data_IF_933395564461
#
_entry.id   IF_933395564461
#
_cell.length_a   1.000
_cell.length_b   1.000
_cell.length_c   1.000
_cell.angle_alpha   90.00
_cell.angle_beta   90.00
_cell.angle_gamma   90.00
#
_symmetry.space_group_name_H-M   'P 1'
#
loop_
_entity.id
_entity.type
_entity.pdbx_description
1 polymer ?
#
# COMPACT_ATOMS: atom_id res chain seq x y z
N UNK A 1 -95.27 -14.46 4.60
CA UNK A 1 -93.77 -15.52 4.78
C UNK A 1 -92.83 -14.91 3.75
N UNK A 2 -92.11 -14.30 4.63
CA UNK A 2 -90.97 -13.25 3.84
C UNK A 2 -89.74 -14.02 4.15
N UNK A 3 -89.02 -14.78 3.54
CA UNK A 3 -87.44 -15.08 3.73
C UNK A 3 -86.21 -14.08 2.94
N UNK A 4 -85.63 -13.71 3.73
CA UNK A 4 -84.54 -13.24 3.85
C UNK A 4 -83.51 -13.22 3.90
N UNK A 5 -82.38 -13.45 2.65
CA UNK A 5 -81.57 -14.37 2.61
C UNK A 5 -80.01 -13.23 3.14
N UNK A 6 -79.04 -13.67 3.39
CA UNK A 6 -78.06 -12.85 3.98
C UNK A 6 -77.09 -12.66 2.93
N UNK A 7 -77.09 -10.95 2.77
CA UNK A 7 -76.52 -10.47 1.96
C UNK A 7 -74.64 -10.85 2.34
N UNK A 8 -73.65 -11.25 1.62
CA UNK A 8 -72.90 -11.08 1.24
C UNK A 8 -71.87 -10.22 1.29
N UNK A 9 -70.70 -9.90 2.19
CA UNK A 9 -70.41 -8.76 2.20
C UNK A 9 -68.49 -8.78 0.86
N UNK A 10 -68.60 -7.62 0.23
CA UNK A 10 -67.45 -7.52 -0.74
C UNK A 10 -65.95 -7.85 0.34
N UNK A 11 -65.15 -9.12 -0.81
CA UNK A 11 -63.72 -9.11 0.21
C UNK A 11 -62.86 -7.59 0.22
N UNK A 12 -62.71 -6.74 0.68
CA UNK A 12 -61.78 -5.81 0.08
C UNK A 12 -60.89 -6.69 0.01
N UNK A 13 -59.98 -6.08 -1.16
CA UNK A 13 -58.37 -6.52 -1.94
C UNK A 13 -57.75 -5.68 -1.04
N UNK A 14 -56.36 -6.11 -0.11
CA UNK A 14 -55.63 -6.13 0.37
C UNK A 14 -54.74 -5.06 -1.09
N UNK A 15 -54.65 -3.30 -0.19
CA UNK A 15 -54.18 -2.73 -0.85
C UNK A 15 -52.55 -2.93 -1.06
N UNK A 16 -51.82 -3.34 -2.40
CA UNK A 16 -50.41 -3.30 -2.52
C UNK A 16 -50.01 -1.99 -2.21
N UNK A 17 -49.46 -1.59 -0.92
CA UNK A 17 -48.60 -0.44 -0.98
C UNK A 17 -47.56 -0.03 -1.84
N UNK A 18 -47.28 0.80 -1.83
CA UNK A 18 -46.15 1.39 -2.72
C UNK A 18 -44.61 0.54 -2.59
N UNK A 19 -44.02 0.00 -3.47
CA UNK A 19 -43.08 -0.99 -3.52
C UNK A 19 -42.01 0.31 -2.98
N UNK A 20 -40.80 0.34 -1.49
CA UNK A 20 -39.85 1.02 -0.85
C UNK A 20 -38.83 0.51 -2.19
N UNK A 21 -39.19 1.75 -2.97
CA UNK A 21 -37.65 0.90 -3.87
C UNK A 21 -36.48 1.28 -3.07
N UNK A 22 -34.99 1.46 -3.45
CA UNK A 22 -33.73 1.62 -2.53
C UNK A 22 -33.72 2.76 -2.51
N UNK A 23 -34.18 3.27 -1.45
CA UNK A 23 -33.66 4.63 -0.82
C UNK A 23 -32.60 5.41 -1.39
N UNK A 24 -32.54 6.42 -1.98
CA UNK A 24 -31.41 7.10 -2.59
C UNK A 24 -30.18 7.48 -1.55
N UNK A 25 -29.38 6.27 -1.21
CA UNK A 25 -27.96 6.99 -0.70
C UNK A 25 -27.75 5.96 0.51
N UNK A 26 -27.55 4.85 0.13
CA UNK A 26 -26.03 4.07 0.98
C UNK A 26 -25.28 4.75 -0.05
N UNK A 27 -24.51 5.59 0.99
CA UNK A 27 -23.15 6.45 0.81
C UNK A 27 -22.53 5.02 1.10
N UNK A 28 -21.58 4.94 0.15
CA UNK A 28 -20.48 3.99 0.00
C UNK A 28 -19.35 4.80 1.26
N UNK A 29 -19.33 3.62 2.42
CA UNK A 29 -18.84 3.92 4.00
C UNK A 29 -17.54 4.53 3.14
N UNK A 30 -16.80 5.81 3.86
CA UNK A 30 -15.90 6.42 3.17
C UNK A 30 -14.94 5.55 4.29
N UNK A 31 -13.98 4.83 3.54
CA UNK A 31 -12.72 4.25 4.32
C UNK A 31 -12.40 5.12 5.51
N UNK A 32 -12.61 4.75 6.58
CA UNK A 32 -12.39 5.31 8.00
C UNK A 32 -11.26 5.57 8.08
N UNK A 33 -10.63 7.17 8.31
CA UNK A 33 -9.71 7.85 8.70
C UNK A 33 -8.88 7.20 9.83
N UNK A 34 -7.27 6.68 9.75
CA UNK A 34 -7.04 6.07 10.61
C UNK A 34 -6.21 7.35 11.24
N UNK A 35 -6.04 7.90 12.54
CA UNK A 35 -5.56 8.91 12.86
C UNK A 35 -4.16 8.45 13.57
N UNK A 36 -4.06 7.29 13.95
CA UNK A 36 -2.72 6.47 14.40
C UNK A 36 -2.07 5.90 13.32
N UNK A 37 -2.18 5.88 12.13
CA UNK A 37 -1.64 5.50 10.66
C UNK A 37 -0.70 6.96 10.11
N UNK A 38 -1.70 7.77 10.37
CA UNK A 38 -1.36 8.91 9.49
C UNK A 38 -0.04 9.93 10.82
N UNK A 39 -0.48 9.55 11.78
CA UNK A 39 0.22 10.28 12.79
C UNK A 39 1.78 9.36 12.74
N UNK A 40 1.72 8.26 12.92
CA UNK A 40 2.86 7.46 12.04
C UNK A 40 4.10 7.53 11.31
N UNK A 41 3.07 7.95 10.11
CA UNK A 41 3.50 8.32 9.18
C UNK A 41 4.20 9.82 8.89
N UNK A 42 3.40 10.79 9.59
CA UNK A 42 4.09 11.86 10.11
C UNK A 42 5.47 12.18 10.78
N UNK A 43 5.11 11.14 12.11
CA UNK A 43 7.20 11.18 12.50
C UNK A 43 7.91 10.20 11.59
N UNK A 44 7.28 9.71 10.80
CA UNK A 44 8.00 8.98 9.95
C UNK A 44 9.01 9.96 9.14
N UNK A 45 7.79 10.36 8.44
CA UNK A 45 8.49 11.59 7.14
C UNK A 45 9.24 12.75 8.14
N UNK A 46 8.84 13.55 8.94
CA UNK A 46 9.84 14.14 10.40
C UNK A 46 11.07 13.52 10.52
N UNK A 47 11.44 12.37 10.76
CA UNK A 47 12.58 11.73 11.02
C UNK A 47 13.26 11.56 10.19
N UNK A 48 13.38 11.14 8.65
CA UNK A 48 13.80 11.15 7.43
C UNK A 48 13.99 12.57 6.94
N UNK A 49 13.25 13.79 7.11
CA UNK A 49 13.38 15.13 6.70
C UNK A 49 14.37 15.72 7.66
N UNK A 50 14.67 15.47 8.74
CA UNK A 50 15.17 15.99 9.66
C UNK A 50 16.98 15.29 9.86
N UNK A 51 16.55 14.17 9.33
CA UNK A 51 18.28 13.56 8.89
C UNK A 51 18.82 13.81 7.64
N UNK A 52 18.28 14.12 6.87
CA UNK A 52 18.55 14.74 5.67
C UNK A 52 18.70 16.28 5.67
N UNK A 53 18.22 16.97 6.37
CA UNK A 53 17.91 18.24 7.11
C UNK A 53 20.13 18.53 8.01
N UNK A 54 20.52 17.18 8.27
CA UNK A 54 21.75 16.88 8.98
C UNK A 54 21.62 17.57 10.39
N UNK A 55 20.37 17.71 11.27
CA UNK A 55 19.79 18.34 12.28
C UNK A 55 20.43 17.34 13.33
N UNK A 56 21.64 17.86 14.49
CA UNK A 56 22.13 17.00 15.28
C UNK A 56 20.72 16.14 16.16
N UNK A 57 21.61 15.25 15.99
CA UNK A 57 20.60 14.31 17.04
C UNK A 57 19.77 13.19 16.11
N UNK A 58 19.56 13.58 15.20
CA UNK A 58 18.59 12.93 14.18
C UNK A 58 19.13 11.87 13.03
N UNK A 59 20.44 11.89 13.33
CA UNK A 59 21.49 10.78 11.92
C UNK A 59 20.68 9.37 12.03
N UNK A 60 20.05 8.84 12.95
CA UNK A 60 19.08 7.66 12.71
C UNK A 60 18.31 7.85 12.03
N UNK A 61 17.32 9.25 11.39
CA UNK A 61 16.02 9.69 10.56
C UNK A 61 15.82 8.69 9.17
N UNK A 62 16.81 8.10 8.60
CA UNK A 62 16.52 7.14 7.63
C UNK A 62 15.65 5.74 8.03
N UNK A 63 15.35 5.56 9.29
CA UNK A 63 14.77 4.76 9.64
C UNK A 63 13.41 4.92 9.43
N UNK A 64 12.94 6.09 9.21
CA UNK A 64 11.71 6.14 8.72
C UNK A 64 11.29 5.50 7.44
N UNK A 65 12.42 5.59 6.54
CA UNK A 65 11.66 4.47 5.52
C UNK A 65 11.02 3.14 5.48
N UNK A 66 11.87 2.94 6.76
CA UNK A 66 11.29 1.25 7.20
C UNK A 66 10.08 1.56 7.88
N UNK A 67 9.89 2.46 8.46
CA UNK A 67 8.56 2.52 9.28
C UNK A 67 7.29 2.70 7.73
N UNK A 68 7.89 3.46 7.17
CA UNK A 68 6.86 3.62 5.88
C UNK A 68 6.57 2.48 4.89
N UNK A 69 7.89 1.54 4.68
CA UNK A 69 7.42 -0.32 3.78
C UNK A 69 6.79 -1.01 5.01
N UNK A 70 6.75 -0.84 6.47
CA UNK A 70 5.79 -1.80 7.58
C UNK A 70 4.47 -0.68 7.43
N UNK A 71 4.44 0.32 7.09
CA UNK A 71 2.73 1.14 6.79
C UNK A 71 2.22 0.32 5.30
N UNK A 72 3.18 0.45 4.82
CA UNK A 72 2.49 0.15 3.23
C UNK A 72 2.23 -1.23 2.57
N UNK A 73 2.78 -1.93 3.74
CA UNK A 73 2.48 -3.32 3.67
C UNK A 73 1.19 -3.86 4.38
N UNK A 74 0.91 -2.92 5.50
CA UNK A 74 -0.10 -3.12 6.30
C UNK A 74 -1.43 -2.40 5.34
N UNK A 75 -1.47 -1.05 4.92
CA UNK A 75 -2.17 -1.10 3.98
C UNK A 75 -3.02 -1.65 2.64
N UNK A 76 -1.51 -2.21 2.20
CA UNK A 76 -2.27 -2.71 1.10
C UNK A 76 -2.90 -4.21 1.52
N UNK A 77 -2.09 -5.11 2.12
CA UNK A 77 -3.00 -5.96 2.68
C UNK A 77 -4.34 -6.01 2.99
N UNK A 78 -4.27 -5.26 4.31
CA UNK A 78 -5.81 -4.85 4.88
C UNK A 78 -6.61 -4.37 3.74
N UNK A 79 -6.31 -3.61 2.39
CA UNK A 79 -7.55 -3.34 1.57
C UNK A 79 -7.53 -4.92 0.75
N UNK A 80 -6.31 -5.21 0.46
CA UNK A 80 -7.09 -6.96 -0.59
C UNK A 80 -7.72 -7.64 0.42
N UNK A 81 -7.01 -8.07 1.57
CA UNK A 81 -7.93 -8.86 2.49
C UNK A 81 -9.53 -8.69 3.05
N UNK A 82 -9.63 -6.77 2.62
CA UNK A 82 -10.98 -6.36 3.00
C UNK A 82 -11.93 -6.68 1.84
N UNK A 83 -11.21 -6.17 0.78
CA UNK A 83 -12.02 -6.36 -0.61
C UNK A 83 -12.41 -7.99 -0.94
N UNK A 84 -10.99 -9.37 -0.62
CA UNK A 84 -11.97 -10.39 -0.72
C UNK A 84 -12.90 -10.48 0.13
N UNK A 85 -12.52 -10.33 1.63
CA UNK A 85 -13.70 -10.55 2.26
C UNK A 85 -15.35 -10.03 2.42
N UNK A 86 -15.45 -8.92 1.17
CA UNK A 86 -16.81 -7.90 1.43
C UNK A 86 -16.96 -8.32 0.02
N UNK A 87 -16.20 -8.47 -0.54
CA UNK A 87 -16.47 -8.43 -2.16
C UNK A 87 -16.65 -10.43 -3.25
N UNK A 88 -15.75 -11.10 -2.39
CA UNK A 88 -15.12 -12.42 -2.81
C UNK A 88 -14.77 -12.28 -4.01
N UNK A 89 -13.76 -11.35 -4.37
CA UNK A 89 -13.48 -11.24 -5.53
C UNK A 89 -12.34 -10.20 -4.74
N UNK A 90 -10.97 -9.82 -6.03
CA UNK A 90 -10.13 -8.86 -5.70
C UNK A 90 -9.97 -8.31 -6.72
N UNK A 91 -10.35 -6.81 -7.16
CA UNK A 91 -10.47 -6.46 -8.67
C UNK A 91 -8.79 -5.75 -8.15
N UNK A 92 -8.47 -6.04 -9.56
CA UNK A 92 -6.48 -6.13 -9.59
C UNK A 92 -6.58 -4.90 -10.43
N UNK A 93 -7.13 -4.85 -11.69
CA UNK A 93 -7.50 -3.33 -12.40
C UNK A 93 -7.87 -2.16 -11.58
N UNK A 94 -9.03 -2.26 -10.89
CA UNK A 94 -9.54 -1.01 -9.76
C UNK A 94 -8.80 -0.89 -8.94
N UNK A 95 -8.02 -1.80 -8.31
CA UNK A 95 -7.06 -1.68 -7.36
C UNK A 95 -5.72 -0.39 -8.35
N UNK A 96 -5.48 -0.87 -9.00
CA UNK A 96 -3.80 -0.60 -9.98
C UNK A 96 -4.50 0.74 -10.48
N UNK A 97 -5.86 0.93 -10.96
CA UNK A 97 -6.66 2.50 -11.67
C UNK A 97 -6.46 3.58 -10.08
N UNK A 98 -6.46 2.67 -9.01
CA UNK A 98 -6.24 3.81 -8.04
C UNK A 98 -5.42 4.03 -7.68
N UNK A 99 -4.33 3.50 -7.91
CA UNK A 99 -2.71 3.70 -7.37
C UNK A 99 -2.29 4.38 -8.38
N UNK A 100 -2.41 4.78 -9.71
CA UNK A 100 -2.07 5.24 -10.90
C UNK A 100 -2.80 6.54 -10.51
N UNK A 101 -3.75 6.54 -10.27
CA UNK A 101 -4.09 7.93 -10.13
C UNK A 101 -3.78 9.20 -9.03
N UNK A 102 -3.33 8.66 -7.61
CA UNK A 102 -2.84 8.67 -7.04
C UNK A 102 -1.23 9.41 -7.01
N UNK A 103 -0.68 8.35 -7.44
CA UNK A 103 0.83 8.44 -7.15
C UNK A 103 1.67 8.98 -8.56
N UNK A 104 1.15 8.85 -10.17
CA UNK A 104 1.85 9.14 -10.78
C UNK A 104 1.42 10.79 -10.83
N UNK A 105 0.77 11.75 -10.97
CA UNK A 105 0.33 13.15 -11.03
C UNK A 105 1.49 13.96 -10.53
N UNK A 106 1.67 13.55 -9.04
CA UNK A 106 2.69 14.00 -8.16
C UNK A 106 3.75 13.57 -8.43
N UNK A 107 4.27 12.30 -8.63
CA UNK A 107 5.49 11.85 -8.87
C UNK A 107 5.92 12.34 -10.04
N UNK A 108 5.20 13.01 -11.43
CA UNK A 108 5.75 13.01 -12.56
C UNK A 108 5.60 14.43 -12.70
N UNK A 109 4.99 15.38 -11.20
CA UNK A 109 5.26 16.78 -11.68
C UNK A 109 6.21 17.06 -10.52
N UNK A 110 6.94 16.40 -9.75
CA UNK A 110 7.98 16.39 -8.63
C UNK A 110 9.01 16.09 -10.01
N UNK A 111 9.18 15.01 -10.53
CA UNK A 111 10.15 14.69 -11.54
C UNK A 111 10.46 15.72 -12.70
N UNK A 112 9.65 16.17 -13.24
CA UNK A 112 10.27 17.34 -14.49
C UNK A 112 10.11 18.75 -13.29
N UNK A 113 9.61 19.16 -12.23
CA UNK A 113 10.63 20.06 -11.63
C UNK A 113 11.51 20.54 -11.19
N UNK A 114 12.20 18.82 -10.52
CA UNK A 114 13.38 18.79 -10.15
C UNK A 114 14.17 18.56 -11.15
N UNK A 115 13.73 18.19 -12.52
CA UNK A 115 14.97 17.93 -13.54
C UNK A 115 14.73 19.10 -13.99
N UNK A 116 13.81 20.20 -14.31
CA UNK A 116 14.34 21.70 -15.05
C UNK A 116 14.79 22.50 -13.71
N UNK A 117 14.99 22.01 -12.85
CA UNK A 117 15.48 22.73 -12.04
C UNK A 117 16.97 23.23 -11.41
N UNK A 118 17.22 21.38 -11.77
CA UNK A 118 18.69 20.93 -11.75
C UNK A 118 19.40 21.39 -13.15
N UNK A 119 18.79 21.61 -14.25
CA UNK A 119 19.39 22.26 -15.68
C UNK A 119 19.22 23.99 -15.55
N UNK A 120 18.54 24.51 -14.47
CA UNK A 120 18.35 25.75 -14.20
C UNK A 120 19.63 26.48 -13.59
N UNK A 121 19.55 25.51 -12.04
CA UNK A 121 20.67 26.17 -10.99
C UNK A 121 22.09 25.54 -11.44
N UNK A 122 22.29 24.51 -12.42
CA UNK A 122 23.45 23.36 -11.99
C UNK A 122 23.78 22.97 -13.18
N UNK A 123 23.16 24.09 -14.19
CA UNK A 123 23.24 23.91 -15.99
C UNK A 123 23.68 22.32 -16.20
N UNK A 124 24.18 22.19 -17.93
CA UNK A 124 23.53 21.11 -18.61
C UNK A 124 24.10 19.56 -17.85
N UNK A 125 25.27 20.14 -17.22
CA UNK A 125 26.15 19.11 -16.47
C UNK A 125 25.40 18.09 -15.15
N UNK A 126 24.87 19.05 -14.63
CA UNK A 126 23.86 18.33 -13.55
C UNK A 126 22.69 18.48 -14.08
N UNK A 127 22.28 18.87 -14.74
CA UNK A 127 20.73 18.34 -15.45
C UNK A 127 20.87 17.11 -16.21
N UNK A 128 21.73 17.20 -17.14
CA UNK A 128 21.88 15.73 -18.29
C UNK A 128 21.54 14.62 -16.63
N UNK A 129 22.48 14.69 -15.67
CA UNK A 129 22.76 13.64 -14.61
C UNK A 129 21.22 13.13 -13.96
N UNK A 130 20.43 14.39 -13.59
CA UNK A 130 19.38 14.31 -12.57
C UNK A 130 18.01 13.68 -13.81
N UNK A 131 18.77 13.81 -15.19
CA UNK A 131 17.81 13.59 -15.94
C UNK A 131 17.63 12.02 -16.62
N UNK A 132 18.84 11.57 -16.27
CA UNK A 132 18.68 10.44 -16.43
C UNK A 132 18.72 9.96 -15.32
N UNK A 133 18.63 9.92 -13.88
CA UNK A 133 18.12 8.90 -12.60
C UNK A 133 16.64 9.75 -13.28
N UNK A 134 16.05 10.69 -13.43
CA UNK A 134 14.35 10.55 -13.31
C UNK A 134 13.92 9.79 -14.25
N UNK A 135 15.26 9.68 -15.34
CA UNK A 135 14.21 8.50 -16.15
C UNK A 135 13.61 7.67 -15.75
N UNK A 136 14.90 6.58 -14.93
CA UNK A 136 14.59 5.48 -14.15
C UNK A 136 13.88 5.52 -13.27
N UNK A 137 13.44 6.85 -12.61
CA UNK A 137 12.48 7.22 -11.54
C UNK A 137 10.96 7.10 -12.15
N UNK A 138 10.59 7.50 -13.31
CA UNK A 138 9.67 7.24 -14.12
C UNK A 138 9.06 6.11 -14.12
N UNK A 139 9.68 5.03 -14.38
CA UNK A 139 9.60 3.55 -14.58
C UNK A 139 9.55 2.99 -12.69
N UNK A 140 9.70 3.72 -12.25
CA UNK A 140 9.57 2.93 -10.66
C UNK A 140 10.92 2.16 -10.69
N UNK A 141 12.44 2.48 -11.19
CA UNK A 141 13.47 1.41 -11.23
C UNK A 141 14.47 2.39 -10.42
N UNK A 142 14.40 3.31 -10.06
CA UNK A 142 15.09 4.13 -9.53
C UNK A 142 16.46 3.37 -8.35
N UNK A 143 15.62 2.81 -7.54
CA UNK A 143 16.14 1.74 -6.74
C UNK A 143 17.14 0.69 -7.43
N UNK A 144 17.29 0.03 -8.48
CA UNK A 144 17.96 -0.65 -9.26
C UNK A 144 19.01 -0.08 -9.95
N UNK A 145 18.94 1.30 -10.53
CA UNK A 145 19.39 2.54 -10.86
C UNK A 145 20.88 2.82 -10.05
N UNK A 146 20.42 3.34 -8.78
CA UNK A 146 21.25 3.59 -7.72
C UNK A 146 22.26 2.55 -7.42
N UNK A 147 21.77 1.88 -7.40
CA UNK A 147 22.42 0.28 -6.85
C UNK A 147 23.61 0.12 -7.70
N UNK A 148 22.88 0.14 -8.76
CA UNK A 148 24.20 -0.35 -9.95
C UNK A 148 25.37 0.84 -9.97
N UNK A 149 25.10 2.30 -10.08
CA UNK A 149 25.69 3.55 -9.93
C UNK A 149 26.64 3.36 -9.30
N UNK A 150 26.57 2.35 -7.87
CA UNK A 150 27.64 2.64 -6.85
C UNK A 150 27.24 4.13 -5.52
N UNK A 151 26.04 4.43 -6.08
CA UNK A 151 26.17 5.68 -5.11
C UNK A 151 25.66 5.14 -3.48
N UNK A 152 26.59 5.73 -2.79
CA UNK A 152 26.21 5.38 -1.33
C UNK A 152 25.27 6.34 -0.75
N UNK A 153 24.46 6.33 -0.31
CA UNK A 153 23.41 6.47 0.64
C UNK A 153 24.14 7.13 1.60
N UNK A 154 25.09 6.48 2.57
CA UNK A 154 25.52 7.17 3.38
C UNK A 154 26.71 7.80 3.59
N UNK A 155 27.29 7.87 2.34
CA UNK A 155 28.93 8.68 1.93
C UNK A 155 27.92 10.26 1.00
N UNK A 156 27.97 11.22 1.90
CA UNK A 156 27.94 12.17 1.41
C UNK A 156 29.00 13.32 0.61
N UNK A 157 29.83 12.45 0.31
CA UNK A 157 31.03 13.56 -0.43
C UNK A 157 31.15 13.63 -1.77
N UNK A 158 30.02 12.93 -2.35
CA UNK A 158 29.95 13.44 -3.74
C UNK A 158 28.40 14.12 -3.76
N UNK A 159 28.55 14.01 -5.54
CA UNK A 159 27.03 14.32 -6.00
C UNK A 159 26.00 13.79 -5.66
N UNK A 160 25.01 14.01 -4.94
CA UNK A 160 24.06 13.68 -4.25
C UNK A 160 22.78 13.97 -5.22
N UNK A 161 22.24 12.48 -5.78
CA UNK A 161 20.55 13.23 -6.65
C UNK A 161 19.66 14.09 -5.96
N UNK A 162 19.00 14.78 -6.34
CA UNK A 162 17.82 15.53 -5.77
C UNK A 162 16.82 14.07 -5.79
N UNK A 163 16.83 13.25 -6.60
CA UNK A 163 15.93 12.55 -7.41
C UNK A 163 16.35 11.08 -6.45
N UNK A 164 17.15 10.94 -5.12
CA UNK A 164 18.07 10.10 -4.38
C UNK A 164 16.77 9.46 -3.99
N UNK A 165 15.94 9.92 -3.13
CA UNK A 165 14.62 9.68 -2.44
C UNK A 165 13.32 8.53 -3.30
N UNK A 166 13.84 8.38 -4.90
CA UNK A 166 12.63 7.98 -5.30
C UNK A 166 12.89 6.24 -5.43
N UNK A 167 14.14 6.02 -4.68
CA UNK A 167 14.51 4.80 -4.29
C UNK A 167 13.58 3.72 -4.09
N UNK A 168 13.24 4.48 -2.61
CA UNK A 168 11.92 3.77 -1.81
C UNK A 168 10.77 3.29 -2.33
N UNK A 169 10.06 4.61 -3.12
CA UNK A 169 8.89 4.94 -4.22
C UNK A 169 9.31 3.66 -5.04
N UNK A 170 10.41 3.23 -5.36
CA UNK A 170 10.10 2.36 -6.58
C UNK A 170 10.02 1.05 -5.33
N UNK A 171 10.85 0.86 -4.40
CA UNK A 171 10.94 -0.50 -3.52
C UNK A 171 8.87 -0.87 -3.75
N UNK A 172 8.61 0.13 -3.25
CA UNK A 172 7.51 0.29 -2.97
C UNK A 172 6.23 -0.30 -4.43
N UNK A 173 6.04 0.94 -5.51
CA UNK A 173 5.55 0.49 -6.54
C UNK A 173 6.05 -1.34 -6.70
N UNK A 174 7.06 -2.11 -7.11
CA UNK A 174 7.77 -3.34 -7.37
C UNK A 174 6.87 -3.98 -6.82
N UNK A 175 7.08 -4.01 -5.20
CA UNK A 175 5.71 -4.79 -4.14
C UNK A 175 4.69 -4.76 -4.72
N UNK A 176 3.94 -3.43 -4.90
CA UNK A 176 2.61 -3.42 -5.44
C UNK A 176 2.37 -3.92 -6.77
N UNK A 177 3.20 -4.07 -7.81
CA UNK A 177 2.81 -4.94 -8.47
C UNK A 177 2.99 -6.49 -8.16
N UNK A 178 3.70 -7.08 -7.62
CA UNK A 178 3.71 -8.54 -7.16
C UNK A 178 2.82 -8.99 -5.92
N UNK A 179 2.48 -8.14 -5.04
CA UNK A 179 1.60 -8.14 -4.04
C UNK A 179 0.30 -8.54 -4.21
N UNK A 180 -0.88 -7.97 -4.53
CA UNK A 180 -2.21 -8.46 -5.47
C UNK A 180 -2.12 -9.61 -5.70
N UNK A 181 -0.79 -9.75 -7.12
CA UNK A 181 -1.06 -11.22 -7.85
C UNK A 181 -0.67 -12.48 -6.50
N UNK A 182 -0.09 -12.17 -5.97
CA UNK A 182 0.33 -12.90 -4.90
C UNK A 182 -0.81 -13.55 -4.03
N UNK A 183 -1.55 -12.59 -3.23
CA UNK A 183 -2.90 -12.78 -2.63
C UNK A 183 -3.77 -13.75 -3.83
N UNK A 184 -3.71 -12.92 -4.93
CA UNK A 184 -4.71 -14.08 -5.54
C UNK A 184 -4.36 -15.28 -6.47
N UNK A 185 -2.87 -15.56 -6.02
CA UNK A 185 -2.51 -17.02 -6.34
C UNK A 185 -2.50 -17.77 -4.80
N UNK A 186 -2.76 -17.38 -4.01
CA UNK A 186 -3.13 -18.20 -2.73
C UNK A 186 -4.51 -17.83 -2.97
N UNK A 187 -5.31 -17.07 -3.00
CA UNK A 187 -7.05 -17.85 -3.04
C UNK A 187 -7.38 -18.22 -4.09
N UNK A 188 -6.54 -18.55 -5.41
CA UNK A 188 -6.98 -19.72 -6.35
C UNK A 188 -6.64 -21.36 -5.67
N UNK A 189 -5.52 -21.08 -4.98
CA UNK A 189 -4.66 -22.35 -4.61
C UNK A 189 -5.79 -22.59 -3.26
N UNK A 190 -6.32 -22.12 -2.46
CA UNK A 190 -6.61 -21.98 -0.94
C UNK A 190 -8.24 -21.89 -1.42
N UNK A 191 -8.76 -22.25 -2.08
CA UNK A 191 -10.52 -22.12 -2.74
C UNK A 191 -11.67 -22.54 -1.86
N UNK A 192 -10.83 -23.80 -1.65
CA UNK A 192 -11.47 -24.62 -0.16
C UNK A 192 -12.13 -23.93 0.75
N UNK A 193 -11.24 -23.42 1.49
CA UNK A 193 -12.22 -22.47 2.49
C UNK A 193 -11.44 -21.56 2.94
N UNK A 194 -11.88 -20.38 4.22
CA UNK A 194 -10.96 -19.16 4.64
C UNK A 194 -10.09 -19.34 5.64
N UNK A 195 -10.30 -20.44 6.33
CA UNK A 195 -9.26 -20.75 6.98
C UNK A 195 -8.12 -21.34 6.17
N UNK A 196 -8.02 -22.06 5.85
CA UNK A 196 -7.02 -22.52 4.93
C UNK A 196 -6.20 -21.61 3.87
N UNK A 197 -6.86 -20.40 3.19
CA UNK A 197 -6.68 -19.41 2.91
C UNK A 197 -5.78 -18.55 3.62
N UNK A 198 -6.38 -18.74 4.76
CA UNK A 198 -5.60 -17.45 5.82
C UNK A 198 -4.07 -18.16 6.29
N UNK A 199 -4.16 -19.36 6.59
CA UNK A 199 -3.31 -20.31 7.44
C UNK A 199 -1.86 -20.55 5.58
N UNK A 200 -2.21 -20.20 4.58
CA UNK A 200 -1.32 -20.00 3.54
C UNK A 200 -1.31 -18.79 3.55
N UNK A 201 -2.02 -17.70 3.53
CA UNK A 201 -1.39 -16.86 3.76
C UNK A 201 -0.30 -16.23 4.38
N UNK A 202 -0.36 -16.64 5.54
CA UNK A 202 0.28 -16.25 6.82
C UNK A 202 1.90 -17.04 7.03
N UNK A 203 1.61 -18.30 6.15
CA UNK A 203 2.44 -19.05 6.44
C UNK A 203 3.68 -18.62 5.06
N UNK A 204 3.32 -18.28 4.15
CA UNK A 204 3.79 -17.62 2.64
C UNK A 204 4.60 -16.41 3.29
N UNK A 205 3.43 -15.44 4.09
CA UNK A 205 4.28 -14.43 4.87
C UNK A 205 5.20 -14.56 5.46
N UNK A 206 5.29 -15.46 6.62
CA UNK A 206 6.38 -15.63 7.31
C UNK A 206 7.36 -16.64 6.72
N UNK A 207 7.69 -16.90 5.58
CA UNK A 207 8.73 -17.62 4.94
C UNK A 207 9.52 -16.54 4.25
N UNK A 208 8.43 -15.69 3.62
CA UNK A 208 8.88 -14.38 2.47
C UNK A 208 9.80 -13.22 3.94
N UNK A 209 9.23 -12.93 5.03
CA UNK A 209 9.74 -12.46 6.00
C UNK A 209 11.32 -12.56 6.51
N UNK A 210 10.77 -14.27 7.11
CA UNK A 210 12.53 -14.79 7.29
C UNK A 210 13.35 -14.91 6.05
N UNK A 211 13.00 -15.38 5.29
CA UNK A 211 14.26 -15.42 3.66
C UNK A 211 14.29 -14.27 3.48
N UNK A 212 13.65 -12.90 3.27
CA UNK A 212 14.50 -11.51 3.06
C UNK A 212 15.32 -10.72 3.97
N UNK A 213 14.73 -11.50 5.44
CA UNK A 213 15.89 -10.74 6.87
C UNK A 213 16.82 -11.81 6.68
N UNK A 214 17.03 -12.79 6.43
CA UNK A 214 17.97 -13.51 6.37
C UNK A 214 19.18 -13.05 5.22
N UNK A 215 18.63 -12.89 3.44
CA UNK A 215 18.92 -12.07 2.85
C UNK A 215 19.46 -10.85 2.68
N UNK A 216 18.76 -9.77 3.70
CA UNK A 216 19.33 -9.08 4.30
C UNK A 216 20.58 -8.68 4.98
N UNK A 217 20.76 -9.42 5.96
CA UNK A 217 21.60 -9.52 6.65
C UNK A 217 23.17 -9.93 6.00
N UNK A 218 23.12 -10.91 4.89
CA UNK A 218 23.87 -11.47 4.62
C UNK A 218 23.98 -10.68 3.76
N UNK A 219 23.52 -9.94 2.87
CA UNK A 219 23.24 -8.75 1.88
C UNK A 219 24.69 -8.05 2.10
N UNK A 220 24.25 -7.12 3.62
CA UNK A 220 24.60 -5.82 3.83
C UNK A 220 25.96 -6.35 4.52
N UNK A 221 26.21 -7.36 4.86
CA UNK A 221 27.43 -7.85 5.57
C UNK A 221 28.66 -7.88 3.80
N UNK A 222 28.20 -8.44 2.92
CA UNK A 222 29.18 -8.49 1.36
C UNK A 222 28.95 -7.21 0.94
N UNK A 223 27.75 -6.37 0.55
CA UNK A 223 27.40 -5.27 -0.48
C UNK A 223 26.78 -4.28 0.31
N UNK A 224 26.72 -3.44 1.02
CA UNK A 224 25.89 -2.64 2.10
C UNK A 224 25.41 -1.48 1.00
N UNK A 225 25.72 -1.03 -0.10
CA UNK A 225 24.79 -0.01 -0.98
C UNK A 225 23.93 -0.82 -1.91
N UNK A 226 24.63 -2.13 -2.28
CA UNK A 226 23.60 -3.02 -2.90
C UNK A 226 22.14 -3.73 -2.51
N UNK A 227 22.28 -4.09 -0.66
CA UNK A 227 21.44 -4.36 -0.37
C UNK A 227 20.61 -3.09 0.02
N UNK A 228 20.67 -1.87 0.35
CA UNK A 228 20.33 -0.74 0.76
C UNK A 228 19.43 0.02 0.01
N UNK A 229 19.21 -0.46 -1.31
CA UNK A 229 18.53 -0.54 -2.64
C UNK A 229 17.50 -1.59 -3.12
N UNK A 230 17.78 -2.68 -2.47
CA UNK A 230 17.43 -3.84 -2.77
C UNK A 230 15.86 -4.09 -2.17
N UNK A 231 14.65 -4.31 -2.87
CA UNK A 231 13.57 -4.56 -3.03
C UNK A 231 13.78 -5.99 -2.08
N UNK A 232 14.13 -7.12 -2.28
CA UNK A 232 14.72 -8.22 -1.76
C UNK A 232 14.98 -8.09 -0.31
N UNK A 233 15.81 -7.32 -0.11
CA UNK A 233 16.29 -6.94 1.50
C UNK A 233 15.54 -6.15 1.86
N UNK A 234 14.35 -5.20 1.48
CA UNK A 234 13.65 -4.56 2.41
C UNK A 234 11.79 -5.44 2.49
N UNK A 235 11.59 -6.46 1.52
CA UNK A 235 10.25 -7.12 1.69
C UNK A 235 10.23 -7.69 3.36
N UNK A 236 10.75 -7.90 3.59
CA UNK A 236 10.43 -8.43 5.36
C UNK A 236 9.77 -6.86 5.78
N UNK A 237 10.30 -5.72 5.97
CA UNK A 237 9.53 -4.85 6.56
C UNK A 237 7.73 -4.86 6.17
N UNK A 238 8.09 -4.88 4.76
CA UNK A 238 6.39 -4.59 4.33
C UNK A 238 5.66 -6.16 4.34
N UNK A 239 6.36 -7.09 4.55
CA UNK A 239 6.10 -8.80 5.05
C UNK A 239 5.13 -8.50 6.41
N UNK A 240 6.22 -7.50 7.13
CA UNK A 240 5.94 -7.54 8.79
C UNK A 240 4.89 -6.64 8.52
N UNK A 241 4.46 -5.58 8.12
CA UNK A 241 3.44 -5.20 8.14
C UNK A 241 1.93 -5.65 7.21
N UNK A 242 2.34 -6.73 6.14
CA UNK A 242 1.24 -7.54 5.95
C UNK A 242 0.62 -8.36 6.79
N UNK A 243 1.50 -8.74 7.78
CA UNK A 243 1.16 -10.37 8.81
C UNK A 243 0.61 -9.20 9.96
N UNK A 244 0.37 -8.28 10.54
CA UNK A 244 -0.03 -7.78 11.06
C UNK A 244 -1.97 -7.13 10.59
N UNK A 245 -1.69 -6.80 9.04
CA UNK A 245 -2.86 -6.85 8.40
C UNK A 245 -4.12 -7.83 8.59
N UNK A 246 -3.41 -9.16 8.03
CA UNK A 246 -4.07 -10.43 8.33
C UNK A 246 -4.28 -10.43 9.93
N UNK A 247 -3.38 -10.64 10.73
CA UNK A 247 -3.68 -10.66 12.12
C UNK A 247 -4.81 -9.80 12.82
N UNK A 248 -4.93 -8.52 12.31
CA UNK A 248 -5.78 -7.36 12.69
C UNK A 248 -7.23 -7.65 12.29
N UNK A 249 -7.07 -8.35 11.22
CA UNK A 249 -8.28 -8.53 10.10
C UNK A 249 -9.75 -9.71 10.96
N UNK A 250 -8.89 -10.72 12.20
CA UNK A 250 -9.77 -11.82 13.10
C UNK A 250 -10.37 -10.92 14.18
N UNK A 251 -9.94 -9.31 14.73
CA UNK A 251 -10.83 -8.68 15.70
C UNK A 251 -12.16 -8.01 14.86
N UNK A 252 -12.27 -8.38 14.09
CA UNK A 252 -13.36 -7.46 13.49
C UNK A 252 -14.43 -8.13 13.37
N UNK A 253 -14.10 -10.00 13.44
CA UNK A 253 -15.39 -10.70 13.13
C UNK A 253 -15.89 -11.17 14.39
N UNK A 254 -15.32 -10.94 15.99
CA UNK A 254 -15.52 -11.08 16.96
C UNK A 254 -16.42 -9.77 17.67
N UNK A 255 -16.54 -8.59 17.38
CA UNK A 255 -16.88 -7.21 18.14
C UNK A 255 -18.41 -8.00 17.65
N UNK A 256 -19.02 -8.16 19.07
CA UNK A 256 -20.96 -8.61 19.20
C UNK A 256 -21.23 -7.60 18.83
N UNK A 257 -22.40 -7.61 17.74
CA UNK A 257 -23.22 -5.83 17.31
C UNK A 257 -23.46 -5.66 18.48
N UNK A 258 -22.97 -4.45 19.01
CA UNK A 258 -23.33 -3.43 20.17
C UNK A 258 -24.84 -2.99 19.82
N UNK A 259 -25.96 -4.09 20.26
CA UNK A 259 -27.51 -3.33 19.87
C UNK A 259 -27.48 -2.35 20.88
N UNK A 260 -28.16 -1.65 20.36
CA UNK A 260 -29.03 0.20 20.62
C UNK A 260 -29.79 0.28 18.95
#
# INVERSE_FOLDING_TARGET
>A
MTVTGPRTRPHARPATGPGTGPGPGEAVAKPRFRAEVEGLRAVAVLAVALDHAAVPGFGGGFVGVDVFFVISGFLITGLLVHEAETRGRISIGGFYARRVRRILPLSAFVLVLTVLASYAVGGSAIGNRVAADGAWASVFLANVHFAQSGVDYFNRGGFVSPLEHYWSLGVEEQFYVLWPLLILAIGLVAASSARTRRRLTVAVLVVLVVASLAWSVTQTASSPTAAYFSPFTRAWELGIGALLAVALSRGRRHAPGGGR
#
